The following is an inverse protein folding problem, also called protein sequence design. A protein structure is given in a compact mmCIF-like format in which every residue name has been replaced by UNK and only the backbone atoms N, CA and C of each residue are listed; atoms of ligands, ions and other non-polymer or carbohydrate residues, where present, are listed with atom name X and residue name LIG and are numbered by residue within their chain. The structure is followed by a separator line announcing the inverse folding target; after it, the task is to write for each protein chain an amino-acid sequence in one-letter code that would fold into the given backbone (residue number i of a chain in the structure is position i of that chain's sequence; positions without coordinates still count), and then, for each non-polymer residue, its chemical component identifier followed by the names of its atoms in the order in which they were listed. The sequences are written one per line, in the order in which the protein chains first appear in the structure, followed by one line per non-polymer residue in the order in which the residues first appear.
data_IF_647746902587
#
_entry.id   IF_647746902587
#
_cell.length_a   1.000
_cell.length_b   1.000
_cell.length_c   1.000
_cell.angle_alpha   90.00
_cell.angle_beta   90.00
_cell.angle_gamma   90.00
#
_symmetry.space_group_name_H-M   'P 1'
#
loop_
_entity.id
_entity.type
_entity.pdbx_description
1 polymer ?
#
# COMPACT_ATOMS: atom_id res chain seq x y z
N UNK A 1 -65.48 24.25 -11.60
CA UNK A 1 -64.16 22.95 -11.20
C UNK A 1 -62.77 23.60 -10.94
N UNK A 2 -62.98 23.61 -9.59
CA UNK A 2 -61.22 23.82 -8.83
C UNK A 2 -61.90 23.82 -7.23
N UNK A 3 -62.07 22.77 -6.96
CA UNK A 3 -61.59 22.42 -5.54
C UNK A 3 -61.65 20.82 -5.48
N UNK A 4 -59.52 21.08 -5.74
CA UNK A 4 -58.69 19.78 -5.32
C UNK A 4 -57.44 20.19 -5.10
N UNK A 5 -57.01 21.32 -4.44
CA UNK A 5 -55.86 22.04 -3.78
C UNK A 5 -55.70 22.23 -2.20
N UNK A 6 -57.04 22.63 -1.65
CA UNK A 6 -57.17 22.84 -0.35
C UNK A 6 -57.15 21.57 0.33
N UNK A 7 -57.62 20.19 0.46
CA UNK A 7 -57.74 19.19 1.15
C UNK A 7 -56.48 18.44 1.05
N UNK A 8 -55.40 18.77 0.11
CA UNK A 8 -54.46 18.35 -0.01
C UNK A 8 -53.03 18.98 1.18
N UNK A 9 -53.35 20.13 1.49
CA UNK A 9 -52.46 20.50 2.88
C UNK A 9 -52.84 20.29 3.99
N UNK A 10 -54.24 19.52 4.42
CA UNK A 10 -54.44 19.30 5.30
C UNK A 10 -53.77 18.49 6.11
N UNK A 11 -53.38 17.19 5.46
CA UNK A 11 -53.04 15.83 5.28
C UNK A 11 -51.60 15.70 5.71
N UNK A 12 -50.95 17.36 4.78
CA UNK A 12 -49.49 17.29 5.41
C UNK A 12 -49.33 17.84 6.71
N UNK A 13 -49.94 19.25 7.28
CA UNK A 13 -50.16 19.65 8.31
C UNK A 13 -50.50 18.33 9.66
N UNK A 14 -51.10 17.41 9.28
CA UNK A 14 -52.06 16.21 10.24
C UNK A 14 -50.25 15.72 10.36
N UNK A 15 -49.70 15.35 9.02
CA UNK A 15 -48.84 14.28 9.42
C UNK A 15 -47.83 14.87 9.84
N UNK A 16 -47.18 16.47 10.13
CA UNK A 16 -46.39 17.03 10.74
C UNK A 16 -46.75 17.30 12.21
N UNK A 17 -48.15 16.97 12.45
CA UNK A 17 -49.05 17.58 14.27
C UNK A 17 -48.13 15.89 14.57
N UNK A 18 -48.21 14.60 14.15
CA UNK A 18 -48.32 13.45 14.86
C UNK A 18 -46.62 12.82 14.91
N UNK A 19 -45.72 13.65 13.75
CA UNK A 19 -44.49 13.50 14.02
C UNK A 19 -43.80 14.75 15.24
N UNK A 20 -44.69 15.98 15.07
CA UNK A 20 -44.08 16.74 16.59
C UNK A 20 -44.59 15.99 18.15
N UNK A 21 -45.66 15.44 18.11
CA UNK A 21 -46.50 14.80 19.10
C UNK A 21 -45.75 13.26 19.11
N UNK A 22 -44.97 12.98 18.36
CA UNK A 22 -44.48 11.31 18.41
C UNK A 22 -42.98 11.20 18.81
N UNK A 23 -42.22 12.62 18.46
CA UNK A 23 -40.68 12.85 18.79
C UNK A 23 -40.74 13.45 19.88
N UNK A 24 -41.72 13.99 20.92
CA UNK A 24 -41.27 14.24 22.16
C UNK A 24 -41.61 13.40 23.13
N UNK A 25 -42.33 12.44 22.79
CA UNK A 25 -42.79 11.14 23.89
C UNK A 25 -41.82 10.16 23.57
N UNK A 26 -40.62 9.86 22.30
CA UNK A 26 -39.75 8.75 22.26
C UNK A 26 -38.94 9.25 22.72
N UNK A 27 -38.22 10.16 22.69
CA UNK A 27 -36.82 10.71 23.27
C UNK A 27 -37.02 10.59 24.34
N UNK A 28 -37.91 11.23 25.38
CA UNK A 28 -38.10 10.92 27.04
C UNK A 28 -38.49 9.67 27.62
N UNK A 29 -38.57 8.72 26.46
CA UNK A 29 -38.57 7.48 27.06
C UNK A 29 -37.25 6.26 26.88
N UNK A 30 -36.40 6.89 25.88
CA UNK A 30 -35.36 6.66 25.23
C UNK A 30 -34.35 7.00 26.43
N UNK A 31 -34.24 8.21 26.63
CA UNK A 31 -33.14 9.02 28.10
C UNK A 31 -33.40 8.22 29.16
N UNK A 32 -34.58 7.56 29.26
CA UNK A 32 -34.84 7.25 30.92
C UNK A 32 -33.79 5.68 30.96
N UNK A 33 -33.85 4.87 29.81
CA UNK A 33 -33.63 3.49 30.08
C UNK A 33 -31.85 3.27 29.29
N UNK A 34 -30.87 4.40 29.30
CA UNK A 34 -29.85 4.25 29.03
C UNK A 34 -29.10 3.70 31.00
N UNK A 35 -28.86 2.99 31.25
CA UNK A 35 -27.69 2.49 32.42
C UNK A 35 -26.51 3.93 32.61
N UNK A 36 -26.45 4.65 33.61
CA UNK A 36 -25.46 5.80 34.23
C UNK A 36 -24.27 5.44 34.20
N UNK A 37 -24.11 4.36 33.44
CA UNK A 37 -22.42 4.15 32.81
C UNK A 37 -21.96 4.54 31.29
N UNK A 38 -21.52 5.83 30.97
CA UNK A 38 -21.20 6.23 29.99
C UNK A 38 -20.78 4.92 29.58
N UNK A 39 -21.28 4.87 28.32
CA UNK A 39 -20.81 4.25 27.04
C UNK A 39 -19.97 5.11 26.52
N UNK A 40 -18.44 4.61 27.01
CA UNK A 40 -17.24 5.42 26.17
C UNK A 40 -17.49 5.62 24.82
N UNK A 41 -18.14 6.08 23.90
CA UNK A 41 -17.61 6.11 22.32
C UNK A 41 -16.35 5.97 22.72
N UNK A 42 -15.68 5.20 22.31
CA UNK A 42 -14.20 5.15 21.90
C UNK A 42 -14.37 5.36 20.43
N UNK A 43 -14.17 6.07 20.55
CA UNK A 43 -13.14 7.15 19.06
C UNK A 43 -12.32 6.28 18.48
N UNK A 44 -12.42 5.86 16.90
CA UNK A 44 -11.61 5.19 16.31
C UNK A 44 -10.31 5.50 17.03
N UNK A 45 -9.64 4.29 17.23
CA UNK A 45 -8.32 4.37 17.55
C UNK A 45 -7.77 5.00 16.37
N UNK A 46 -6.74 6.45 16.30
CA UNK A 46 -6.52 6.50 15.43
C UNK A 46 -5.62 6.04 14.67
N UNK A 47 -5.40 5.01 13.51
CA UNK A 47 -4.53 3.97 13.69
C UNK A 47 -3.50 4.98 13.42
N UNK A 48 -2.55 4.67 14.16
CA UNK A 48 -1.15 5.51 14.09
C UNK A 48 -0.74 5.48 13.06
N UNK A 49 -0.71 7.38 12.63
CA UNK A 49 -0.61 7.86 11.09
C UNK A 49 0.67 7.24 10.81
N UNK A 50 0.80 6.56 9.44
CA UNK A 50 1.66 6.38 8.14
C UNK A 50 2.77 7.63 7.95
N UNK A 51 3.63 7.90 8.48
CA UNK A 51 4.52 9.42 7.74
C UNK A 51 4.58 9.14 6.62
N UNK A 52 4.52 10.46 5.64
CA UNK A 52 4.81 10.33 4.48
C UNK A 52 6.49 9.43 4.35
N UNK A 53 7.12 9.62 4.81
CA UNK A 53 8.81 8.59 5.12
C UNK A 53 8.66 6.81 4.69
N UNK A 54 7.93 6.86 5.70
CA UNK A 54 7.09 5.51 5.60
C UNK A 54 6.27 5.06 4.49
N UNK A 55 5.79 5.64 3.81
CA UNK A 55 5.22 5.45 2.37
C UNK A 55 6.54 5.50 1.49
N UNK A 56 6.65 6.85 1.56
CA UNK A 56 8.28 6.54 0.58
C UNK A 56 9.02 5.21 0.56
N UNK A 57 9.20 5.02 1.88
CA UNK A 57 10.19 3.50 1.88
C UNK A 57 9.59 2.36 1.52
N UNK A 58 8.25 2.20 1.70
CA UNK A 58 7.30 1.29 0.96
C UNK A 58 7.30 1.34 -0.41
N UNK A 59 7.51 2.22 -1.15
CA UNK A 59 7.22 2.42 -2.38
C UNK A 59 8.96 2.21 -3.04
N UNK A 60 9.47 2.86 -2.05
CA UNK A 60 10.92 2.21 -2.78
C UNK A 60 11.42 0.35 -2.24
N UNK A 61 10.85 0.03 -1.36
CA UNK A 61 10.92 -1.25 -1.01
C UNK A 61 9.91 -2.17 -2.45
N UNK A 62 8.92 -1.90 -2.83
CA UNK A 62 8.21 -2.19 -3.88
C UNK A 62 8.94 -2.25 -5.30
N UNK A 63 9.78 -1.16 -5.68
CA UNK A 63 10.42 -1.10 -6.70
C UNK A 63 11.28 -2.08 -6.72
N UNK A 64 12.45 -2.06 -5.81
CA UNK A 64 13.67 -2.64 -5.58
C UNK A 64 13.20 -3.92 -5.51
N UNK A 65 12.34 -4.39 -5.20
CA UNK A 65 11.58 -6.28 -4.74
C UNK A 65 11.61 -6.71 -6.39
N UNK A 66 10.70 -5.97 -7.37
CA UNK A 66 10.32 -6.24 -8.33
C UNK A 66 11.75 -6.28 -9.21
N UNK A 67 12.98 -5.00 -8.81
CA UNK A 67 13.99 -5.14 -9.76
C UNK A 67 14.57 -5.79 -9.55
N UNK A 68 15.05 -6.34 -8.01
CA UNK A 68 15.59 -7.85 -8.33
C UNK A 68 14.78 -8.84 -8.51
N UNK A 69 13.46 -9.00 -8.55
CA UNK A 69 13.06 -10.25 -9.24
C UNK A 69 13.10 -10.39 -10.51
N UNK A 70 13.30 -9.13 -11.43
CA UNK A 70 13.47 -9.06 -12.83
C UNK A 70 14.70 -9.63 -13.30
N UNK A 71 15.89 -9.02 -12.58
CA UNK A 71 17.34 -9.25 -12.41
C UNK A 71 17.59 -11.11 -11.81
N UNK A 72 16.99 -11.41 -10.83
CA UNK A 72 17.21 -13.12 -10.41
C UNK A 72 16.32 -13.94 -11.67
N UNK A 73 15.09 -13.26 -12.39
CA UNK A 73 14.46 -14.43 -13.52
C UNK A 73 15.71 -14.64 -14.72
N UNK A 74 16.28 -13.59 -15.13
CA UNK A 74 17.22 -13.41 -15.94
C UNK A 74 18.56 -14.25 -15.60
N UNK A 75 18.81 -14.22 -14.45
CA UNK A 75 20.27 -14.69 -13.33
C UNK A 75 19.64 -16.70 -13.80
N UNK A 76 18.72 -16.38 -13.63
CA UNK A 76 18.46 -18.42 -13.35
C UNK A 76 18.10 -18.75 -14.32
N UNK A 77 17.34 -18.51 -16.22
CA UNK A 77 17.43 -18.45 -17.18
C UNK A 77 18.49 -19.50 -17.85
N UNK A 78 19.72 -19.47 -17.52
CA UNK A 78 20.75 -20.38 -18.01
C UNK A 78 21.08 -20.94 -17.25
N UNK A 79 20.24 -21.67 -16.37
CA UNK A 79 20.64 -23.08 -15.20
C UNK A 79 19.48 -23.41 -15.52
N UNK A 80 17.84 -22.83 -16.21
CA UNK A 80 16.83 -23.61 -15.91
C UNK A 80 16.62 -25.11 -17.03
N UNK A 81 17.77 -24.91 -18.31
CA UNK A 81 17.77 -26.64 -18.94
C UNK A 81 18.38 -27.38 -18.04
N UNK A 82 18.75 -27.46 -16.85
CA UNK A 82 20.06 -28.33 -16.20
C UNK A 82 18.54 -28.76 -15.02
N UNK A 83 17.88 -28.21 -14.89
CA UNK A 83 16.67 -28.31 -13.68
C UNK A 83 15.76 -29.69 -14.26
N UNK A 84 14.89 -29.71 -12.99
CA UNK A 84 14.06 -30.97 -13.12
C UNK A 84 12.46 -30.26 -14.40
N UNK A 85 11.68 -30.33 -15.20
CA UNK A 85 10.96 -29.67 -16.18
C UNK A 85 10.15 -29.34 -15.39
N UNK A 86 9.40 -30.32 -13.66
CA UNK A 86 8.46 -29.33 -13.36
C UNK A 86 8.97 -27.94 -12.76
N UNK A 87 10.13 -28.04 -12.16
CA UNK A 87 11.08 -27.09 -11.75
C UNK A 87 11.53 -25.90 -12.30
N UNK A 88 12.11 -26.18 -13.48
CA UNK A 88 11.91 -25.53 -14.50
C UNK A 88 10.30 -24.69 -14.96
N UNK A 89 9.85 -25.14 -15.13
CA UNK A 89 8.44 -24.87 -15.58
C UNK A 89 7.88 -23.86 -14.76
N UNK A 90 7.87 -24.76 -13.43
CA UNK A 90 7.51 -23.25 -11.72
C UNK A 90 8.46 -21.97 -12.26
N UNK A 91 9.70 -21.63 -12.19
CA UNK A 91 10.37 -20.72 -12.31
C UNK A 91 10.44 -20.14 -13.59
N UNK A 92 10.23 -20.85 -14.98
CA UNK A 92 9.80 -19.71 -15.81
C UNK A 92 8.01 -19.45 -15.60
N UNK A 93 7.45 -20.05 -14.62
CA UNK A 93 5.85 -19.21 -14.53
C UNK A 93 5.79 -18.21 -13.54
N UNK A 94 6.71 -18.05 -12.91
CA UNK A 94 7.11 -17.30 -11.64
C UNK A 94 7.26 -15.54 -12.42
N UNK A 95 8.48 -15.93 -12.95
CA UNK A 95 8.92 -14.72 -14.09
C UNK A 95 9.55 -14.03 -12.88
N UNK A 96 10.04 -12.32 -13.54
CA UNK A 96 10.38 -11.40 -12.81
C UNK A 96 9.43 -10.67 -11.63
N UNK A 97 8.19 -10.71 -12.28
CA UNK A 97 7.01 -10.83 -11.34
C UNK A 97 6.90 -11.47 -10.34
N UNK A 98 6.40 -12.61 -10.79
CA UNK A 98 6.45 -13.95 -9.92
C UNK A 98 7.58 -13.64 -8.61
N UNK A 99 8.83 -13.57 -8.56
CA UNK A 99 9.91 -13.45 -7.87
C UNK A 99 10.15 -12.02 -6.81
N UNK A 100 9.77 -10.83 -7.73
CA UNK A 100 9.55 -9.74 -6.96
C UNK A 100 8.16 -9.91 -6.18
N UNK A 101 7.19 -10.28 -6.14
CA UNK A 101 6.27 -11.00 -5.33
C UNK A 101 6.38 -11.30 -4.06
N UNK A 102 7.60 -12.78 -4.05
CA UNK A 102 7.44 -13.21 -3.08
C UNK A 102 8.90 -12.40 -2.29
N UNK A 103 9.76 -12.10 -2.96
CA UNK A 103 10.99 -10.59 -2.96
C UNK A 103 9.78 -9.64 -1.53
N UNK A 104 8.95 -8.85 -1.62
CA UNK A 104 7.67 -8.36 -1.57
C UNK A 104 7.29 -8.83 -0.32
N UNK A 105 6.60 -10.00 -0.37
CA UNK A 105 6.25 -10.89 1.21
C UNK A 105 7.20 -10.87 1.82
N UNK A 106 8.55 -11.18 1.46
CA UNK A 106 9.51 -11.44 2.31
C UNK A 106 9.79 -10.22 3.03
N UNK A 107 10.10 -9.18 2.78
CA UNK A 107 10.20 -7.92 2.78
C UNK A 107 9.61 -7.28 3.51
N UNK A 108 8.06 -7.46 3.73
CA UNK A 108 6.69 -6.90 4.73
C UNK A 108 6.63 -7.62 5.72
N UNK A 109 7.23 -9.37 6.08
CA UNK A 109 7.59 -9.92 7.00
C UNK A 109 8.67 -9.94 8.11
N UNK A 110 9.57 -9.17 7.26
CA UNK A 110 11.14 -8.92 7.76
C UNK A 110 10.88 -7.45 8.08
N UNK A 111 9.95 -6.65 7.81
CA UNK A 111 10.36 -5.06 8.37
C UNK A 111 9.01 -4.92 9.23
N UNK A 112 7.77 -6.05 9.19
CA UNK A 112 6.64 -5.81 10.02
C UNK A 112 5.99 -5.30 9.17
N UNK A 113 5.83 -4.59 7.89
CA UNK A 113 4.43 -3.86 7.02
C UNK A 113 3.50 -4.70 6.96
N UNK A 114 2.86 -4.08 8.17
CA UNK A 114 1.43 -4.51 8.95
C UNK A 114 0.18 -3.51 8.42
N UNK A 115 0.69 -2.11 8.05
CA UNK A 115 -0.68 -1.16 7.93
C UNK A 115 -0.82 -1.37 6.29
N UNK A 116 -1.84 -1.33 6.26
CA UNK A 116 -2.11 -1.48 4.64
C UNK A 116 -2.10 -0.46 3.41
N UNK A 117 -1.35 1.14 4.30
CA UNK A 117 -1.15 1.81 3.38
C UNK A 117 0.14 2.15 2.74
N UNK A 118 1.23 0.89 3.75
CA UNK A 118 2.43 0.48 3.25
C UNK A 118 2.23 -0.67 2.54
N UNK A 119 1.45 -1.66 2.34
CA UNK A 119 1.18 -2.12 1.47
C UNK A 119 0.82 -2.00 -0.52
N UNK A 120 0.01 -0.87 -0.35
CA UNK A 120 -0.73 0.19 -1.18
C UNK A 120 0.84 0.62 -1.83
N UNK A 121 1.74 1.04 -0.51
CA UNK A 121 2.98 1.87 -1.46
C UNK A 121 3.94 1.10 -1.56
N UNK A 122 3.96 -0.17 -1.44
CA UNK A 122 5.08 -1.09 -2.25
C UNK A 122 4.28 -1.46 -3.65
N UNK A 123 3.34 -1.83 -3.59
CA UNK A 123 1.85 -2.06 -4.80
C UNK A 123 2.33 -0.82 -6.10
N UNK A 124 2.51 0.37 -4.81
CA UNK A 124 2.82 1.33 -5.99
C UNK A 124 4.08 1.98 -6.59
N UNK A 125 5.25 0.75 -5.52
CA UNK A 125 6.69 0.88 -6.12
C UNK A 125 7.02 -0.30 -7.24
N UNK A 126 6.05 -1.28 -7.33
CA UNK A 126 5.74 -2.22 -8.06
C UNK A 126 5.65 -1.73 -9.66
N UNK A 127 4.22 -1.19 -9.15
CA UNK A 127 3.85 -0.17 -11.01
C UNK A 127 5.32 0.59 -11.38
N UNK A 128 5.66 1.76 -10.41
CA UNK A 128 6.51 2.13 -10.91
C UNK A 128 8.05 1.88 -11.57
N UNK A 129 8.23 0.57 -10.73
CA UNK A 129 9.37 -0.34 -11.39
C UNK A 129 8.98 -0.61 -12.78
N UNK A 130 7.86 -1.51 -12.80
CA UNK A 130 7.19 -2.06 -14.41
C UNK A 130 7.32 -0.97 -15.51
N UNK A 131 7.30 0.45 -14.94
CA UNK A 131 7.56 1.56 -15.86
C UNK A 131 8.71 1.87 -16.31
N UNK A 132 9.48 2.28 -14.70
CA UNK A 132 10.61 3.08 -14.63
C UNK A 132 11.73 1.72 -15.45
N UNK A 133 11.43 1.08 -16.10
CA UNK A 133 12.76 -0.07 -16.12
C UNK A 133 13.53 0.10 -17.36
N UNK A 134 12.40 0.66 -18.58
CA UNK A 134 12.82 1.44 -19.74
C UNK A 134 13.57 2.75 -19.28
N UNK A 135 12.99 3.44 -18.49
CA UNK A 135 13.87 4.68 -18.46
C UNK A 135 15.00 4.37 -17.32
N UNK A 136 15.14 3.34 -17.02
CA UNK A 136 16.15 2.92 -16.12
C UNK A 136 17.15 2.57 -17.23
N UNK A 137 16.94 2.19 -18.49
CA UNK A 137 17.73 1.74 -19.80
C UNK A 137 18.30 2.68 -20.13
N UNK A 138 17.31 3.98 -20.15
CA UNK A 138 17.64 4.87 -20.73
C UNK A 138 18.67 5.95 -20.19
N UNK A 139 18.23 6.05 -19.06
CA UNK A 139 19.12 7.10 -18.34
C UNK A 139 20.44 6.12 -17.60
N UNK A 140 20.28 5.36 -17.69
CA UNK A 140 21.86 4.37 -17.17
C UNK A 140 21.95 2.97 -17.45
N UNK A 141 22.49 3.14 -18.86
CA UNK A 141 22.38 1.76 -19.72
C UNK A 141 23.66 0.82 -19.22
N UNK A 142 24.70 1.23 -18.83
CA UNK A 142 25.49 0.54 -18.61
C UNK A 142 25.01 -0.35 -17.23
N UNK A 143 24.65 0.30 -16.49
CA UNK A 143 24.11 -0.13 -15.25
C UNK A 143 22.97 -1.19 -15.51
N UNK A 144 22.00 -0.97 -16.62
CA UNK A 144 20.93 -1.86 -17.13
C UNK A 144 21.68 -3.00 -17.25
N UNK A 145 22.25 -2.83 -18.14
CA UNK A 145 23.04 -4.00 -19.02
C UNK A 145 23.78 -4.86 -18.10
N UNK A 146 24.80 -4.26 -17.20
CA UNK A 146 25.45 -5.02 -15.61
C UNK A 146 24.15 -5.85 -15.59
N UNK A 147 23.13 -5.14 -14.62
CA UNK A 147 22.11 -5.96 -14.18
C UNK A 147 21.50 -7.33 -14.82
N UNK A 148 21.42 -7.11 -16.03
CA UNK A 148 20.72 -7.59 -17.04
C UNK A 148 21.84 -8.84 -18.21
N UNK A 149 23.14 -8.39 -17.83
CA UNK A 149 23.52 -9.58 -18.64
C UNK A 149 24.31 -10.41 -18.01
N UNK A 150 23.83 -12.07 -17.90
CA UNK A 150 24.58 -13.04 -17.57
C UNK A 150 25.73 -13.59 -17.61
N UNK A 151 26.73 -13.71 -16.43
CA UNK A 151 28.12 -13.64 -16.15
C UNK A 151 28.79 -12.73 -16.81
N UNK A 152 28.35 -11.26 -16.45
CA UNK A 152 28.90 -10.17 -16.00
C UNK A 152 29.63 -10.13 -14.50
N UNK A 153 30.34 -10.37 -14.33
CA UNK A 153 31.60 -10.58 -12.59
C UNK A 153 31.34 -8.94 -12.84
N UNK A 154 30.27 -8.49 -11.73
CA UNK A 154 30.44 -7.12 -11.26
C UNK A 154 31.03 -6.94 -10.12
N UNK A 155 32.65 -6.95 -9.87
CA UNK A 155 32.99 -6.52 -8.77
C UNK A 155 32.15 -5.23 -8.68
N UNK A 156 30.44 -5.23 -7.90
CA UNK A 156 30.14 -3.72 -7.50
C UNK A 156 30.97 -3.42 -6.58
N UNK A 157 32.18 -2.74 -7.01
CA UNK A 157 32.73 -1.40 -6.38
C UNK A 157 31.83 -0.09 -5.88
N UNK A 158 30.64 -0.56 -5.55
CA UNK A 158 30.18 0.86 -4.42
C UNK A 158 30.88 1.50 -4.30
N UNK A 159 31.73 2.44 -4.82
CA UNK A 159 32.72 3.66 -4.31
C UNK A 159 31.44 4.53 -3.69
N UNK A 160 30.95 4.21 -2.83
CA UNK A 160 30.61 5.37 -1.83
C UNK A 160 31.73 5.86 -1.57
N UNK A 161 31.37 6.95 -2.21
CA UNK A 161 31.35 8.71 -2.01
C UNK A 161 31.22 8.72 -0.72
N UNK A 162 31.09 7.51 1.04
CA UNK A 162 31.25 8.27 1.71
C UNK A 162 31.90 9.38 1.83
N UNK A 163 31.79 10.45 1.69
CA UNK A 163 32.10 11.87 2.13
C UNK A 163 32.40 12.24 3.96
N UNK A 164 33.40 11.12 4.44
CA UNK A 164 33.74 11.24 5.82
C UNK A 164 34.51 12.38 6.10
N UNK A 165 33.27 13.70 6.41
CA UNK A 165 34.17 14.67 5.99
C UNK A 165 33.27 15.56 7.33
N UNK A 166 33.55 15.66 8.63
CA UNK A 166 32.31 16.90 9.50
C UNK A 166 31.24 16.36 9.77
N UNK A 167 31.37 15.26 10.68
CA UNK A 167 30.39 15.48 11.89
C UNK A 167 31.24 15.90 12.75
N UNK A 168 31.44 17.35 13.10
CA UNK A 168 32.20 18.22 14.03
C UNK A 168 30.89 17.91 15.01
N UNK A 169 31.82 16.92 16.48
CA UNK A 169 31.01 16.48 17.49
C UNK A 169 30.56 17.72 18.07
N UNK A 170 29.39 18.28 18.04
CA UNK A 170 28.94 19.07 19.18
C UNK A 170 27.96 18.75 20.11
N UNK A 171 28.59 18.74 20.93
CA UNK A 171 28.03 18.51 22.45
C UNK A 171 28.60 17.75 23.62
N UNK A 172 28.52 18.44 24.79
CA UNK A 172 29.63 18.83 26.20
C UNK A 172 30.90 18.56 26.02
#
# INVERSE_FOLDING_TARGET
MRVQVATRNKSFEERLAVIRSGAAGTMSRQLSALPEGGAQLSLPKIAAAVTPVRVLVGTIIGAVTLLAGNVLAVRIDPFIGNLDHLLASSLLLLGGVGFGGILAVLAMIALKLDKPALQIAIATGFLAMLMGETHLAQAAPELWTALYTPGADLPLKFDLLVETGTYLQASL
#
